data_IF_368313807026
#
_entry.id   IF_368313807026
#
_cell.length_a   1.000
_cell.length_b   1.000
_cell.length_c   1.000
_cell.angle_alpha   90.00
_cell.angle_beta   90.00
_cell.angle_gamma   90.00
#
_symmetry.space_group_name_H-M   'P 1'
#
loop_
_entity.id
_entity.type
_entity.pdbx_description
1 polymer ?
#
# COMPACT_ATOMS: atom_id res chain seq x y z
N UNK A 1 -9.18 1.11 41.98
CA UNK A 1 -9.59 1.68 40.88
C UNK A 1 -10.74 1.78 39.85
N UNK A 2 -11.19 2.16 39.97
CA UNK A 2 -12.95 1.54 39.66
C UNK A 2 -13.14 1.64 37.96
N UNK A 3 -13.16 -0.02 37.39
CA UNK A 3 -13.10 0.18 35.60
C UNK A 3 -14.54 0.07 35.80
N UNK A 4 -15.43 1.01 35.87
CA UNK A 4 -16.66 0.85 35.82
C UNK A 4 -17.23 1.94 34.29
N UNK A 5 -17.57 1.81 33.51
CA UNK A 5 -18.32 2.41 32.41
C UNK A 5 -17.71 2.50 31.79
N UNK A 6 -16.75 1.81 30.76
CA UNK A 6 -16.41 2.59 28.81
C UNK A 6 -18.37 2.11 28.31
N UNK A 7 -18.63 3.07 27.68
CA UNK A 7 -19.84 3.92 26.97
C UNK A 7 -19.38 2.82 26.19
N UNK A 8 -21.07 2.00 25.74
CA UNK A 8 -21.64 1.55 24.17
C UNK A 8 -22.00 2.74 23.50
N UNK A 9 -20.76 3.02 22.78
CA UNK A 9 -21.13 4.04 21.98
C UNK A 9 -22.03 3.24 20.49
N UNK A 10 -23.47 4.40 20.41
CA UNK A 10 -24.34 3.26 19.39
C UNK A 10 -24.21 3.51 17.95
N UNK A 11 -23.96 2.78 17.53
CA UNK A 11 -23.74 2.57 15.90
C UNK A 11 -24.52 3.98 15.22
N UNK A 12 -24.20 4.79 15.43
CA UNK A 12 -24.85 6.14 14.67
C UNK A 12 -24.05 6.66 13.79
N UNK A 13 -24.81 6.44 12.31
CA UNK A 13 -23.58 7.30 11.59
C UNK A 13 -22.09 7.11 10.99
N UNK A 14 -21.27 6.14 11.34
CA UNK A 14 -20.54 6.29 10.73
C UNK A 14 -20.15 5.73 9.38
N UNK A 15 -21.34 5.69 8.50
CA UNK A 15 -21.47 5.10 7.02
C UNK A 15 -20.79 6.71 5.99
N UNK A 16 -21.28 7.65 6.71
CA UNK A 16 -20.85 9.10 6.41
C UNK A 16 -19.07 8.96 6.68
N UNK A 17 -18.81 8.91 7.64
CA UNK A 17 -17.25 9.00 7.43
C UNK A 17 -16.59 7.69 6.48
N UNK A 18 -17.14 6.80 6.62
CA UNK A 18 -16.72 5.52 5.74
C UNK A 18 -16.29 6.08 4.51
N UNK A 19 -17.68 6.40 3.98
CA UNK A 19 -17.91 7.69 2.24
C UNK A 19 -16.93 8.11 1.99
N UNK A 20 -16.78 9.27 3.32
CA UNK A 20 -15.62 10.60 3.02
C UNK A 20 -14.42 10.23 2.60
N UNK A 21 -14.16 9.01 3.48
CA UNK A 21 -12.40 8.60 3.84
C UNK A 21 -11.96 8.50 2.14
N UNK A 22 -13.34 7.35 1.50
CA UNK A 22 -13.34 6.46 0.59
C UNK A 22 -13.03 7.41 -0.23
N UNK A 23 -14.22 8.18 -0.63
CA UNK A 23 -14.44 9.40 -1.75
C UNK A 23 -12.85 10.24 -1.74
N UNK A 24 -12.39 10.79 -0.52
CA UNK A 24 -11.09 11.58 -0.91
C UNK A 24 -10.03 10.71 -1.04
N UNK A 25 -10.39 9.32 -0.72
CA UNK A 25 -8.75 8.08 -1.14
C UNK A 25 -8.85 8.09 -2.60
N UNK A 26 -10.21 8.25 -3.35
CA UNK A 26 -10.26 7.53 -4.92
C UNK A 26 -10.08 8.90 -5.58
N UNK A 27 -10.25 10.15 -4.85
CA UNK A 27 -10.53 11.33 -5.84
C UNK A 27 -8.49 12.05 -5.43
N UNK A 28 -8.18 11.69 -4.50
CA UNK A 28 -6.47 11.76 -4.59
C UNK A 28 -5.71 10.89 -5.28
N UNK A 29 -6.23 9.33 -5.64
CA UNK A 29 -5.35 8.47 -6.66
C UNK A 29 -5.97 9.04 -8.11
N UNK A 30 -7.26 9.50 -8.63
CA UNK A 30 -7.37 9.77 -9.58
C UNK A 30 -7.43 11.12 -10.26
N UNK A 31 -6.89 11.97 -9.32
CA UNK A 31 -6.39 13.52 -10.08
C UNK A 31 -4.88 13.27 -10.08
N UNK A 32 -4.30 12.32 -9.20
CA UNK A 32 -2.58 12.28 -9.46
C UNK A 32 -2.88 11.37 -10.43
N UNK A 33 -3.61 10.16 -10.92
CA UNK A 33 -3.46 9.50 -12.35
C UNK A 33 -3.74 10.56 -13.31
N UNK A 34 -4.51 11.46 -13.70
CA UNK A 34 -5.08 12.02 -14.34
C UNK A 34 -4.03 13.22 -14.32
N UNK A 35 -2.91 13.72 -13.22
CA UNK A 35 -2.02 14.61 -13.32
C UNK A 35 -0.76 13.91 -14.13
N UNK A 36 -0.27 12.27 -13.84
CA UNK A 36 0.67 12.03 -14.61
C UNK A 36 0.41 11.67 -15.37
N UNK A 37 -0.83 11.09 -16.07
CA UNK A 37 -0.97 10.79 -17.71
C UNK A 37 -0.89 12.46 -18.29
N UNK A 38 -0.66 13.85 -17.98
CA UNK A 38 -0.53 14.74 -18.48
C UNK A 38 1.23 15.04 -18.41
N UNK A 39 1.70 14.52 -17.54
CA UNK A 39 2.90 14.45 -17.40
C UNK A 39 4.03 13.65 -18.03
N UNK A 40 3.50 12.34 -18.48
CA UNK A 40 3.44 11.28 -19.72
C UNK A 40 3.42 11.51 -21.18
N UNK A 41 3.45 12.48 -21.55
CA UNK A 41 2.93 13.18 -23.01
C UNK A 41 4.19 14.04 -23.40
N UNK A 42 3.93 14.12 -25.24
CA UNK A 42 4.55 15.42 -25.99
C UNK A 42 6.30 15.06 -25.69
N UNK A 43 6.97 15.69 -25.45
CA UNK A 43 8.83 15.62 -25.14
C UNK A 43 9.19 14.88 -23.77
N UNK A 44 8.96 14.81 -22.97
CA UNK A 44 8.97 13.81 -22.21
C UNK A 44 9.06 12.21 -22.69
N UNK A 45 8.30 11.86 -23.32
CA UNK A 45 8.59 10.82 -24.27
C UNK A 45 9.46 11.09 -25.23
N UNK A 46 10.57 11.74 -25.46
CA UNK A 46 11.57 11.39 -26.27
C UNK A 46 12.49 10.41 -25.38
N UNK A 47 12.85 10.58 -24.15
CA UNK A 47 13.54 9.98 -23.59
C UNK A 47 13.58 8.71 -23.31
N UNK A 48 14.68 8.06 -23.91
CA UNK A 48 14.20 6.24 -23.69
C UNK A 48 13.68 6.04 -22.22
N UNK A 49 14.66 6.14 -21.44
CA UNK A 49 14.35 5.83 -19.69
C UNK A 49 12.88 5.84 -19.53
N UNK A 50 12.56 7.19 -20.04
CA UNK A 50 10.68 7.25 -19.20
C UNK A 50 9.63 6.84 -20.67
N UNK A 51 10.08 6.58 -21.64
CA UNK A 51 9.47 5.34 -22.92
C UNK A 51 9.21 3.82 -22.30
N UNK A 52 10.15 3.79 -21.60
CA UNK A 52 11.09 2.82 -20.94
C UNK A 52 9.73 2.14 -19.63
N UNK A 53 9.74 3.32 -18.96
CA UNK A 53 8.85 3.60 -17.80
C UNK A 53 7.44 3.49 -17.94
N UNK A 54 7.05 4.19 -19.39
CA UNK A 54 5.61 4.38 -19.42
C UNK A 54 5.14 3.18 -19.50
N UNK A 55 5.89 2.28 -21.06
CA UNK A 55 5.57 0.95 -21.36
C UNK A 55 5.73 -0.20 -20.18
N UNK A 56 6.43 0.12 -19.12
CA UNK A 56 5.87 -0.81 -18.03
C UNK A 56 5.21 -0.12 -16.47
N UNK A 57 4.74 0.44 -16.97
CA UNK A 57 3.51 1.91 -16.01
C UNK A 57 2.78 0.78 -15.51
N UNK A 58 2.02 -0.63 -15.78
CA UNK A 58 0.95 -1.56 -15.35
C UNK A 58 1.66 -2.17 -14.45
N UNK A 59 2.82 -2.37 -14.32
CA UNK A 59 3.81 -3.26 -13.71
C UNK A 59 3.63 -2.23 -11.92
N UNK A 60 3.90 -1.08 -12.30
CA UNK A 60 3.93 -0.32 -11.10
C UNK A 60 2.59 -0.07 -10.19
N UNK A 61 1.88 -0.50 -11.27
CA UNK A 61 -0.02 -0.27 -10.25
C UNK A 61 0.02 -1.43 -9.30
N UNK A 62 0.50 -1.16 -7.73
CA UNK A 62 -0.03 -2.23 -6.67
C UNK A 62 -1.29 -1.95 -6.13
N UNK A 63 -0.94 -2.72 -4.66
CA UNK A 63 -2.22 -2.08 -4.30
C UNK A 63 -1.98 -1.15 -2.56
N UNK A 64 -2.57 -0.52 -2.71
CA UNK A 64 -2.57 0.90 -1.68
C UNK A 64 -2.72 0.49 -0.18
N UNK A 65 -1.49 0.13 0.57
CA UNK A 65 -1.47 -0.36 2.07
C UNK A 65 0.04 0.12 2.76
N UNK A 66 -0.25 0.33 3.99
CA UNK A 66 0.89 0.75 5.05
C UNK A 66 1.96 0.00 4.74
N UNK A 67 1.77 -1.15 4.85
CA UNK A 67 3.27 -1.94 4.13
C UNK A 67 4.01 -1.22 3.59
N UNK A 68 3.68 -0.98 2.03
CA UNK A 68 4.14 -0.28 1.15
C UNK A 68 4.84 0.95 1.58
N UNK A 69 4.06 1.83 2.00
CA UNK A 69 4.55 2.72 2.65
C UNK A 69 5.88 3.24 3.39
N UNK A 70 5.70 1.85 4.81
CA UNK A 70 6.90 1.65 4.98
C UNK A 70 8.23 0.92 4.34
N UNK A 71 7.98 0.42 3.07
CA UNK A 71 8.95 -0.55 2.60
C UNK A 71 9.38 0.54 1.69
N UNK A 72 8.67 1.77 1.02
CA UNK A 72 8.93 2.47 -0.19
C UNK A 72 9.98 3.35 0.78
N UNK A 73 9.41 4.03 1.84
CA UNK A 73 9.97 5.28 2.44
C UNK A 73 11.21 4.98 3.20
N UNK A 74 11.45 3.68 3.80
CA UNK A 74 12.58 3.29 4.30
C UNK A 74 13.59 3.19 3.25
N UNK A 75 13.46 2.31 1.91
CA UNK A 75 14.66 2.55 1.09
C UNK A 75 14.56 3.27 0.58
N UNK A 76 13.83 4.39 0.40
CA UNK A 76 13.54 6.15 -0.63
C UNK A 76 14.74 6.44 0.50
N UNK A 77 14.81 6.67 1.74
CA UNK A 77 15.60 7.14 2.33
C UNK A 77 17.42 6.70 2.37
N UNK A 78 16.96 5.39 2.67
CA UNK A 78 18.69 4.75 2.12
C UNK A 78 19.16 4.98 0.92
N UNK A 79 18.86 5.02 0.04
CA UNK A 79 19.15 4.96 -0.98
C UNK A 79 17.85 4.93 -2.08
N UNK A 80 17.23 5.97 -2.88
CA UNK A 80 16.15 6.80 -3.44
C UNK A 80 16.46 6.01 -4.85
N UNK A 81 17.56 5.48 -5.07
CA UNK A 81 17.92 4.98 -7.21
C UNK A 81 17.69 3.83 -7.11
N UNK A 82 17.08 3.26 -5.69
CA UNK A 82 16.85 0.86 -5.53
C UNK A 82 15.55 1.07 -5.88
N UNK A 83 14.70 2.23 -5.90
CA UNK A 83 13.33 2.19 -6.06
C UNK A 83 12.82 3.24 -6.94
N UNK A 84 13.32 4.43 -7.25
CA UNK A 84 12.68 5.85 -7.89
C UNK A 84 13.78 6.94 -7.92
N UNK A 85 14.31 6.38 -9.50
CA UNK A 85 15.48 6.72 -9.91
C UNK A 85 15.31 8.49 -10.12
N UNK A 86 16.46 9.00 -10.74
CA UNK A 86 16.61 10.55 -11.05
C UNK A 86 15.71 10.44 -11.92
N UNK A 87 16.11 9.84 -13.00
CA UNK A 87 14.94 10.39 -14.30
C UNK A 87 13.28 10.15 -13.58
N UNK A 88 12.99 9.47 -13.18
CA UNK A 88 11.55 9.74 -12.73
C UNK A 88 10.66 11.06 -12.63
N UNK A 89 12.34 12.03 -12.05
CA UNK A 89 11.81 13.14 -11.62
C UNK A 89 11.16 14.00 -12.54
N UNK A 90 11.52 13.69 -14.10
CA UNK A 90 11.02 14.29 -15.35
C UNK A 90 9.11 14.39 -15.42
N UNK A 91 8.73 13.49 -14.88
CA UNK A 91 7.56 12.94 -15.04
C UNK A 91 6.76 12.70 -13.94
N UNK A 92 7.01 12.50 -12.51
CA UNK A 92 6.65 12.57 -11.84
C UNK A 92 7.72 13.82 -10.69
N UNK A 93 6.32 14.30 -10.25
CA UNK A 93 6.57 15.26 -8.84
C UNK A 93 6.23 15.14 -7.81
N UNK A 94 6.99 15.73 -6.85
CA UNK A 94 7.48 15.52 -5.45
C UNK A 94 5.91 14.99 -4.99
N UNK A 95 4.97 16.20 -5.11
CA UNK A 95 3.62 15.99 -4.52
C UNK A 95 3.06 14.62 -5.07
N UNK A 96 2.89 14.04 -6.17
CA UNK A 96 2.37 13.00 -6.86
C UNK A 96 3.00 11.92 -5.95
N UNK A 97 4.38 12.21 -5.82
CA UNK A 97 5.30 11.04 -5.03
C UNK A 97 4.75 10.58 -3.58
N UNK A 98 4.52 11.77 -3.00
CA UNK A 98 3.78 11.72 -1.53
C UNK A 98 2.30 11.29 -1.80
N UNK A 99 1.51 11.65 -2.75
CA UNK A 99 0.27 10.78 -3.31
C UNK A 99 0.26 9.76 -3.26
N UNK A 100 1.00 8.69 -3.81
CA UNK A 100 0.96 7.69 -4.36
C UNK A 100 1.65 6.84 -2.83
N UNK A 101 2.48 7.31 -2.18
CA UNK A 101 3.05 6.76 -1.37
C UNK A 101 2.73 6.97 0.43
N UNK A 102 3.06 8.37 0.56
CA UNK A 102 2.51 8.90 1.88
C UNK A 102 0.61 8.66 2.09
N UNK A 103 -0.04 9.03 0.88
CA UNK A 103 -1.40 9.11 1.41
C UNK A 103 -2.55 8.23 1.89
N UNK A 104 -1.75 7.14 1.88
CA UNK A 104 -2.13 5.78 2.43
C UNK A 104 -2.55 6.11 4.38
N UNK A 105 -1.24 6.76 4.75
CA UNK A 105 -1.56 6.59 6.72
C UNK A 105 -1.90 7.78 6.86
N UNK A 106 -2.55 9.07 6.70
CA UNK A 106 -3.65 9.97 6.91
C UNK A 106 -5.11 8.99 6.25
N UNK A 107 -5.37 8.24 5.28
CA UNK A 107 -6.76 7.70 5.23
C UNK A 107 -6.71 6.43 6.45
N UNK A 108 -5.45 5.54 6.20
CA UNK A 108 -6.04 4.84 7.62
C UNK A 108 -6.18 4.86 8.97
N UNK A 109 -5.33 6.15 9.35
CA UNK A 109 -5.69 7.06 10.28
C UNK A 109 -7.15 7.49 10.57
N UNK A 110 -7.58 7.98 9.88
CA UNK A 110 -8.99 8.03 9.87
C UNK A 110 -9.98 7.37 9.81
N UNK A 111 -9.61 5.90 9.32
CA UNK A 111 -10.44 4.98 9.31
C UNK A 111 -10.31 4.38 10.39
N UNK A 112 -9.63 4.42 11.06
CA UNK A 112 -9.11 3.75 12.91
C UNK A 112 -9.55 4.44 13.36
N UNK A 113 -9.60 5.76 13.58
CA UNK A 113 -9.87 6.57 14.69
C UNK A 113 -11.71 6.85 14.44
N UNK A 114 -12.10 6.79 13.42
CA UNK A 114 -13.79 6.72 12.82
C UNK A 114 -14.51 5.57 12.60
N UNK A 115 -13.89 4.28 12.89
CA UNK A 115 -13.67 2.88 12.22
C UNK A 115 -13.47 2.03 13.09
N UNK A 116 -14.00 2.03 14.15
CA UNK A 116 -13.91 0.21 14.67
C UNK A 116 -14.26 -0.63 14.41
N UNK A 117 -13.31 -1.50 14.27
CA UNK A 117 -13.15 -2.90 13.26
C UNK A 117 -13.67 -3.86 14.57
N UNK A 118 -14.23 -5.30 14.34
CA UNK A 118 -14.08 -6.46 15.56
C UNK A 118 -12.93 -7.33 14.85
N UNK A 119 -12.25 -7.96 15.89
CA UNK A 119 -11.31 -8.72 14.78
C UNK A 119 -12.52 -10.33 14.21
N UNK A 120 -11.99 -10.33 13.31
CA UNK A 120 -12.94 -11.54 12.52
C UNK A 120 -12.15 -13.01 13.28
N UNK A 121 -13.60 -13.63 13.56
CA UNK A 121 -13.12 -15.30 14.41
C UNK A 121 -11.78 -15.89 13.49
N UNK A 122 -11.90 -15.70 12.08
CA UNK A 122 -10.89 -16.70 11.35
C UNK A 122 -10.25 -15.36 10.53
N UNK A 123 -9.00 -15.74 10.74
CA UNK A 123 -7.92 -15.01 9.31
C UNK A 123 -7.89 -15.81 8.40
N UNK A 124 -8.46 -16.64 7.87
CA UNK A 124 -7.62 -17.52 7.15
C UNK A 124 -8.21 -16.80 5.85
N UNK A 125 -9.63 -16.75 5.19
CA UNK A 125 -9.37 -16.17 4.26
C UNK A 125 -8.82 -14.36 3.79
N UNK A 126 -9.10 -13.77 4.94
CA UNK A 126 -8.05 -12.55 5.01
C UNK A 126 -6.52 -12.73 4.95
N UNK A 127 -5.99 -13.72 5.36
CA UNK A 127 -4.55 -14.06 5.16
C UNK A 127 -4.61 -14.52 3.54
N UNK A 128 -5.38 -15.36 3.47
CA UNK A 128 -5.35 -15.74 1.80
C UNK A 128 -5.63 -14.81 0.43
N UNK A 129 -6.56 -13.15 1.11
CA UNK A 129 -6.87 -12.62 -0.05
C UNK A 129 -5.56 -11.72 0.21
N UNK A 130 -4.86 -11.36 1.17
CA UNK A 130 -3.26 -10.71 1.57
C UNK A 130 -2.40 -11.31 0.91
N UNK A 131 -2.11 -12.58 0.83
CA UNK A 131 -1.12 -13.28 0.25
C UNK A 131 -1.27 -13.83 -1.59
N UNK A 132 -2.52 -14.00 -1.26
CA UNK A 132 -3.16 -13.96 -3.11
C UNK A 132 -2.84 -12.78 -4.13
N UNK A 133 -2.76 -11.86 -3.29
CA UNK A 133 -2.76 -10.39 -3.86
C UNK A 133 -1.23 -10.15 -4.34
N UNK A 134 0.08 -10.55 -2.95
CA UNK A 134 1.26 -10.66 -3.41
C UNK A 134 1.42 -11.20 -4.27
N UNK A 135 1.02 -12.64 -4.25
CA UNK A 135 1.73 -13.77 -5.40
C UNK A 135 0.93 -13.23 -6.58
N UNK A 136 -0.49 -12.50 -6.96
CA UNK A 136 -0.34 -11.98 -8.26
C UNK A 136 0.55 -10.77 -8.56
N UNK A 137 0.79 -9.99 -7.65
CA UNK A 137 2.14 -9.49 -7.91
C UNK A 137 3.06 -9.79 -8.44
N UNK A 138 4.14 -10.79 -7.79
CA UNK A 138 4.92 -11.55 -7.94
C UNK A 138 4.91 -11.90 -9.48
N UNK A 139 3.56 -12.80 -9.67
CA UNK A 139 3.13 -13.19 -11.24
C UNK A 139 3.83 -11.77 -12.63
N UNK A 140 3.02 -11.07 -12.07
CA UNK A 140 3.45 -9.33 -12.92
C UNK A 140 4.68 -9.48 -12.88
N UNK A 141 5.61 -9.24 -11.73
CA UNK A 141 6.73 -8.66 -11.72
C UNK A 141 7.62 -9.89 -12.33
N UNK A 142 7.56 -11.24 -12.21
CA UNK A 142 8.41 -12.45 -12.44
C UNK A 142 7.73 -12.62 -14.32
N UNK A 143 7.16 -12.62 -14.60
CA UNK A 143 6.47 -12.53 -16.04
C UNK A 143 6.46 -11.13 -17.02
N UNK A 144 6.96 -9.80 -15.97
CA UNK A 144 7.50 -8.93 -16.77
C UNK A 144 9.35 -9.30 -17.05
N UNK A 145 9.76 -9.57 -16.26
CA UNK A 145 10.99 -9.86 -16.65
C UNK A 145 11.43 -11.17 -17.52
N UNK A 146 10.58 -12.29 -17.62
CA UNK A 146 10.78 -13.73 -18.33
C UNK A 146 9.78 -12.99 -19.57
N UNK A 147 9.39 -11.34 -19.72
CA UNK A 147 9.10 -11.24 -21.30
C UNK A 147 10.23 -10.27 -21.77
N UNK A 148 10.75 -9.65 -21.04
CA UNK A 148 11.33 -8.34 -21.15
C UNK A 148 12.88 -7.73 -20.72
N UNK A 149 13.31 -9.22 -20.08
CA UNK A 149 14.48 -9.14 -19.60
C UNK A 149 14.49 -7.63 -18.65
N UNK A 150 13.75 -7.47 -18.24
CA UNK A 150 14.09 -6.33 -17.50
C UNK A 150 13.01 -6.06 -15.75
N UNK A 151 13.95 -5.92 -14.68
CA UNK A 151 13.64 -5.60 -13.67
C UNK A 151 13.13 -4.47 -13.58
N UNK A 152 11.44 -3.88 -12.93
CA UNK A 152 11.23 -3.06 -13.29
C UNK A 152 11.77 -1.79 -11.51
N UNK A 153 12.25 -2.50 -10.99
CA UNK A 153 13.06 -1.79 -9.68
C UNK A 153 14.48 -2.15 -9.49
N UNK A 154 15.61 -1.21 -9.75
CA UNK A 154 16.53 -1.37 -9.83
C UNK A 154 17.29 -2.41 -8.68
N UNK A 155 17.02 -2.19 -7.12
CA UNK A 155 16.97 -3.17 -6.35
C UNK A 155 16.98 -4.33 -6.67
N UNK A 156 15.39 -4.91 -7.46
CA UNK A 156 15.85 -6.37 -8.09
C UNK A 156 16.72 -6.77 -9.15
N UNK A 157 17.44 -5.98 -9.77
CA UNK A 157 17.99 -6.55 -10.31
C UNK A 157 19.96 -6.56 -9.72
N UNK A 158 20.08 -5.64 -8.55
CA UNK A 158 21.26 -5.52 -8.08
C UNK A 158 21.36 -6.91 -7.55
N UNK A 159 20.06 -7.33 -6.79
CA UNK A 159 19.83 -8.49 -6.07
C UNK A 159 20.46 -9.70 -6.86
N UNK A 160 19.84 -9.61 -7.70
CA UNK A 160 19.39 -11.00 -8.84
C UNK A 160 20.91 -11.68 -8.81
N UNK A 161 20.44 -13.07 -9.00
CA UNK A 161 21.67 -14.09 -8.60
C UNK A 161 22.44 -13.97 -7.60
N UNK A 162 22.69 -13.25 -6.25
CA UNK A 162 22.34 -13.36 -4.60
C UNK A 162 21.46 -13.72 -3.95
N UNK A 163 21.78 -14.02 -2.52
CA UNK A 163 21.11 -14.49 -1.80
C UNK A 163 19.70 -13.58 -1.12
N UNK A 164 20.47 -11.98 -1.35
CA UNK A 164 19.07 -10.89 -0.76
C UNK A 164 18.34 -11.21 -2.26
N UNK A 165 18.08 -11.70 -3.12
CA UNK A 165 17.07 -11.61 -4.12
C UNK A 165 15.94 -12.37 -3.67
N UNK A 166 15.89 -13.86 -3.49
CA UNK A 166 14.85 -14.20 -2.62
C UNK A 166 14.67 -13.81 -1.33
N UNK A 167 15.53 -13.05 -0.53
CA UNK A 167 15.29 -12.21 0.60
C UNK A 167 14.25 -11.05 0.74
N UNK A 168 14.24 -10.09 -0.03
CA UNK A 168 13.45 -9.25 -0.59
C UNK A 168 11.76 -9.64 -0.16
N UNK A 169 11.52 -10.39 -1.20
CA UNK A 169 10.44 -11.02 -1.11
C UNK A 169 9.63 -11.81 0.05
N UNK A 170 10.60 -12.84 0.99
CA UNK A 170 10.86 -13.37 2.23
C UNK A 170 10.15 -11.90 2.97
N UNK A 171 10.76 -10.96 3.18
CA UNK A 171 11.04 -9.96 3.62
C UNK A 171 10.16 -9.05 4.27
N UNK A 172 9.27 -8.70 2.40
CA UNK A 172 7.89 -8.51 2.31
C UNK A 172 6.93 -9.30 3.05
N UNK A 173 6.77 -10.64 3.10
CA UNK A 173 5.60 -11.74 3.43
C UNK A 173 5.59 -11.23 4.60
N UNK A 174 6.88 -11.32 5.02
CA UNK A 174 7.04 -11.46 6.72
C UNK A 174 6.48 -9.98 7.41
N UNK A 175 6.50 -9.05 6.28
CA UNK A 175 5.61 -7.31 6.78
C UNK A 175 4.60 -7.72 6.95
N UNK A 176 3.96 -7.99 5.68
CA UNK A 176 2.32 -7.89 5.40
C UNK A 176 1.72 -8.72 6.55
N UNK A 177 2.84 -10.06 7.41
CA UNK A 177 1.77 -10.98 8.46
C UNK A 177 1.68 -10.20 9.44
N UNK A 178 2.89 -9.30 9.61
CA UNK A 178 2.97 -8.55 10.90
C UNK A 178 2.32 -7.32 10.79
N UNK A 179 2.17 -6.61 9.75
CA UNK A 179 1.26 -5.90 9.80
C UNK A 179 -0.29 -6.17 9.61
N UNK A 180 -0.83 -7.52 9.26
CA UNK A 180 -2.10 -7.66 8.77
C UNK A 180 -2.62 -7.92 10.47
N UNK A 181 -1.74 -8.73 11.28
CA UNK A 181 -1.89 -9.01 12.78
C UNK A 181 -1.62 -7.95 13.76
N UNK A 182 -0.70 -7.02 13.27
CA UNK A 182 -0.82 -5.97 14.21
C UNK A 182 -1.78 -4.59 13.83
N UNK A 183 -2.48 -4.80 13.31
CA UNK A 183 -3.70 -3.91 12.89
C UNK A 183 -4.42 -4.08 14.14
N UNK A 184 -4.47 -5.55 14.67
CA UNK A 184 -6.13 -5.60 15.17
C UNK A 184 -5.33 -5.39 16.53
N UNK A 185 -3.97 -5.47 17.01
CA UNK A 185 -3.72 -4.86 18.57
C UNK A 185 -3.73 -3.43 18.53
N UNK A 186 -3.67 -2.93 17.49
CA UNK A 186 -3.61 -1.01 17.31
C UNK A 186 -5.43 -0.77 17.56
N UNK A 187 -6.06 -1.89 16.76
CA UNK A 187 -7.86 -1.37 16.96
C UNK A 187 -8.03 -1.79 18.37
N UNK A 188 -7.47 -2.74 18.75
CA UNK A 188 -8.00 -3.28 19.95
C UNK A 188 -7.74 -2.03 21.55
N UNK A 189 -6.49 -1.55 21.38
CA UNK A 189 -5.65 -0.63 21.79
C UNK A 189 -6.62 0.68 22.11
N UNK A 190 -7.32 1.04 21.37
CA UNK A 190 -7.92 2.19 20.71
C UNK A 190 -9.52 2.52 21.12
N UNK A 191 -10.03 1.16 20.88
CA UNK A 191 -11.24 0.96 21.07
C UNK A 191 -11.65 -0.13 22.36
N UNK A 192 -11.05 -0.80 22.78
CA UNK A 192 -11.10 -1.37 23.65
C UNK A 192 -11.17 -3.07 22.96
N UNK A 193 -11.19 -4.32 23.90
CA UNK A 193 -11.08 -5.37 23.40
C UNK A 193 -12.70 -6.26 23.52
N UNK A 194 -13.66 -5.53 23.48
CA UNK A 194 -15.05 -6.34 23.87
C UNK A 194 -16.49 -5.42 22.57
N UNK A 195 -15.68 -5.59 21.09
CA UNK A 195 -16.51 -5.87 19.94
C UNK A 195 -16.63 -7.47 19.62
N UNK A 196 -16.84 -7.95 21.00
CA UNK A 196 -17.45 -9.39 20.76
C UNK A 196 -18.36 -9.61 19.77
N UNK A 197 -18.81 -10.30 18.61
CA UNK A 197 -19.65 -10.31 18.15
C UNK A 197 -20.79 -11.02 18.89
N UNK A 198 -21.79 -10.97 19.56
CA UNK A 198 -23.04 -10.88 20.19
C UNK A 198 -23.79 -10.19 19.24
N UNK A 199 -23.96 -10.32 17.93
CA UNK A 199 -25.26 -10.39 17.75
C UNK A 199 -25.89 -12.00 17.86
N UNK A 200 -26.74 -12.18 19.04
CA UNK A 200 -27.65 -12.73 19.16
C UNK A 200 -29.37 -12.43 18.10
N UNK A 201 -29.22 -12.67 17.54
CA UNK A 201 -30.92 -12.86 16.62
C UNK A 201 -30.49 -14.52 15.90
#
# INVERSE_FOLDING_TARGET
MNISARRYRPINNYAYYRLFGYITALALHGGNVITMLFALQGDSMKDPEIETFYSLQWVYITIWNVAIFIIFWSIYIYDREMIFPAFIDKVIRQESNHIMHTAIVPIVLWELAFLPKSEPKSHKWNLAGTYGCFITYLYVLFSTFARRGIWPYPILKICYGSIYFPMIFIGIAITLYLMYYGQWRVNSLLWGTNVTSKEKV
#
